data_IF_292216910564
#
_entry.id   IF_292216910564
#
_cell.length_a   1.000
_cell.length_b   1.000
_cell.length_c   1.000
_cell.angle_alpha   90.00
_cell.angle_beta   90.00
_cell.angle_gamma   90.00
#
_symmetry.space_group_name_H-M   'P 1'
#
loop_
_entity.id
_entity.type
_entity.pdbx_description
1 polymer ?
#
# COMPACT_ATOMS: atom_id res chain seq x y z
N UNK A 1 7.56 -8.30 -5.72
CA UNK A 1 6.57 -7.24 -6.16
C UNK A 1 5.05 -7.75 -7.00
N UNK A 2 4.30 -8.11 -6.34
CA UNK A 2 3.56 -8.60 -8.00
C UNK A 2 2.61 -7.56 -8.43
N UNK A 3 3.24 -7.25 -10.29
CA UNK A 3 2.75 -5.77 -10.71
C UNK A 3 1.15 -5.90 -10.50
N UNK A 4 0.55 -4.68 -10.12
CA UNK A 4 -0.65 -4.33 -9.94
C UNK A 4 -0.47 -2.85 -10.59
N UNK A 5 -1.40 -2.43 -11.73
CA UNK A 5 -2.44 -1.81 -12.25
C UNK A 5 -2.19 -0.08 -11.78
N UNK A 6 -2.58 -0.48 -10.05
CA UNK A 6 -2.82 0.98 -9.28
C UNK A 6 -1.86 0.78 -7.89
N UNK A 7 -1.45 1.90 -7.87
CA UNK A 7 -0.76 2.14 -6.52
C UNK A 7 -1.81 2.35 -5.81
N UNK A 8 -2.32 1.84 -4.61
CA UNK A 8 -3.69 2.07 -3.95
C UNK A 8 -3.03 2.22 -2.11
N UNK A 9 -3.82 2.78 -1.59
CA UNK A 9 -3.69 3.33 -0.08
C UNK A 9 -3.20 2.23 0.59
N UNK A 10 -3.59 0.64 0.53
CA UNK A 10 -2.63 -0.68 1.05
C UNK A 10 -1.32 -0.57 0.70
N UNK A 11 -0.87 -0.32 -0.95
CA UNK A 11 0.57 -0.64 -0.52
C UNK A 11 1.28 0.46 -0.20
N UNK A 12 0.83 1.86 -0.30
CA UNK A 12 1.42 2.44 0.61
C UNK A 12 1.68 2.78 1.97
N UNK A 13 0.28 2.04 2.59
CA UNK A 13 0.43 1.92 4.21
C UNK A 13 1.24 0.56 4.44
N UNK A 14 1.20 -0.61 3.63
CA UNK A 14 1.83 -1.70 3.45
C UNK A 14 3.14 -1.12 3.76
N UNK A 15 3.63 -0.68 2.53
CA UNK A 15 4.98 -0.09 2.64
C UNK A 15 5.69 0.91 4.16
N UNK A 16 4.60 1.45 4.46
CA UNK A 16 4.67 2.51 5.57
C UNK A 16 5.27 1.46 7.16
N UNK A 17 4.98 0.20 6.84
CA UNK A 17 4.97 -0.83 7.70
C UNK A 17 6.31 -1.78 7.83
N UNK A 18 6.80 -1.24 7.13
CA UNK A 18 8.52 -1.29 6.54
C UNK A 18 9.72 -0.19 6.92
N UNK A 19 8.75 0.92 6.53
CA UNK A 19 9.88 2.34 6.58
C UNK A 19 9.82 2.33 8.27
N UNK A 20 11.47 2.60 8.53
CA UNK A 20 11.40 2.32 10.01
C UNK A 20 10.77 3.74 10.94
N UNK A 21 10.94 4.99 10.34
CA UNK A 21 10.00 5.85 11.17
C UNK A 21 8.30 5.83 11.20
N UNK A 22 8.22 5.61 10.20
CA UNK A 22 6.62 5.54 10.11
C UNK A 22 6.27 3.96 10.67
N UNK A 23 7.22 2.82 10.57
CA UNK A 23 7.00 1.87 11.67
C UNK A 23 6.55 2.31 13.07
N UNK A 24 7.83 2.80 13.54
CA UNK A 24 7.50 3.24 15.17
C UNK A 24 6.71 4.27 15.47
N UNK A 25 6.30 5.04 14.52
CA UNK A 25 4.49 6.13 14.74
C UNK A 25 3.54 4.99 14.86
N UNK A 26 3.26 4.04 13.83
CA UNK A 26 2.40 2.97 14.19
C UNK A 26 2.56 1.94 15.11
N UNK A 27 3.82 1.97 15.30
CA UNK A 27 3.55 1.06 17.60
C UNK A 27 3.36 1.72 18.47
N UNK A 28 4.00 3.43 17.84
CA UNK A 28 3.78 3.87 18.95
C UNK A 28 2.13 4.43 19.84
N UNK A 29 0.95 4.45 18.54
CA UNK A 29 -0.21 4.38 18.15
C UNK A 29 -0.95 3.13 19.10
N UNK A 30 -0.35 2.31 18.85
CA UNK A 30 -0.29 0.83 19.49
C UNK A 30 -1.20 -0.40 18.46
N UNK A 31 -0.65 -0.09 17.31
CA UNK A 31 -0.78 -0.71 15.96
C UNK A 31 -0.05 -2.46 16.27
N UNK A 32 -0.32 -3.26 15.91
CA UNK A 32 0.52 -4.74 15.32
C UNK A 32 0.82 -5.12 14.57
N UNK A 33 2.26 -4.38 14.17
CA UNK A 33 2.36 -4.01 12.70
C UNK A 33 2.29 -5.97 12.03
N UNK A 34 2.73 -7.03 12.68
CA UNK A 34 2.98 -8.07 12.37
C UNK A 34 1.21 -8.63 11.47
N UNK A 35 0.38 -8.07 12.63
CA UNK A 35 -1.04 -8.50 12.37
C UNK A 35 -1.59 -7.48 10.75
N UNK A 36 -1.18 -6.32 10.89
CA UNK A 36 -1.38 -5.29 9.64
C UNK A 36 -0.81 -5.98 8.60
N UNK A 37 0.74 -5.89 8.36
CA UNK A 37 1.48 -7.02 7.42
C UNK A 37 0.49 -7.93 7.06
N UNK A 38 0.18 -8.66 7.72
CA UNK A 38 -0.49 -10.06 7.48
C UNK A 38 -2.01 -9.14 6.42
N UNK A 39 -3.03 -8.76 7.23
CA UNK A 39 -4.52 -8.25 6.96
C UNK A 39 -4.17 -7.99 5.79
N UNK A 40 -3.54 -6.86 5.40
CA UNK A 40 -2.47 -5.77 3.99
C UNK A 40 -2.22 -6.79 2.95
N UNK A 41 -1.59 -7.70 3.37
CA UNK A 41 -0.56 -9.01 2.25
C UNK A 41 -2.18 -9.93 1.51
N UNK A 42 -2.94 -10.21 2.50
CA UNK A 42 -4.03 -11.20 2.06
C UNK A 42 -5.59 -10.28 1.33
N UNK A 43 -5.62 -8.83 1.99
CA UNK A 43 -6.53 -8.17 0.94
C UNK A 43 -5.73 -7.65 -0.40
N UNK A 44 -4.53 -7.54 -0.69
CA UNK A 44 -4.03 -7.21 -1.92
C UNK A 44 -4.04 -8.34 -2.82
N UNK A 45 -4.05 -9.68 -2.17
CA UNK A 45 -3.83 -10.96 -2.58
C UNK A 45 -5.19 -11.32 -3.32
N UNK A 46 -6.22 -11.16 -2.24
CA UNK A 46 -7.56 -11.55 -2.90
C UNK A 46 -8.65 -10.06 -3.66
N UNK A 47 -8.07 -8.98 -3.41
CA UNK A 47 -8.71 -7.86 -3.86
C UNK A 47 -8.20 -7.61 -4.91
N UNK A 48 -6.84 -7.41 -5.59
CA UNK A 48 -6.17 -7.18 -6.74
C UNK A 48 -5.56 -8.17 -7.42
N UNK A 49 -6.36 -8.34 -8.68
CA UNK A 49 -6.02 -9.35 -9.99
C UNK A 49 -4.48 -8.30 -9.92
N UNK A 50 -4.05 -9.71 -10.00
CA UNK A 50 -2.24 -9.62 -10.43
C UNK A 50 -2.22 -9.73 -11.54
N UNK A 51 -1.82 -8.83 -12.31
CA UNK A 51 -1.59 -8.82 -14.32
C UNK A 51 -0.37 -9.60 -14.40
N UNK A 52 -0.52 -10.56 -15.60
CA UNK A 52 0.09 -11.41 -15.99
C UNK A 52 0.86 -11.13 -17.64
N UNK A 53 1.16 -9.82 -17.65
CA UNK A 53 1.11 -8.97 -18.88
C UNK A 53 2.75 -8.68 -18.88
N UNK A 54 3.70 -8.75 -20.11
CA UNK A 54 4.89 -8.26 -20.30
C UNK A 54 4.62 -6.57 -20.35
N UNK A 55 3.68 -6.09 -21.17
CA UNK A 55 3.29 -4.93 -21.62
C UNK A 55 2.94 -4.40 -20.44
N UNK A 56 2.82 -4.52 -19.41
CA UNK A 56 2.27 -3.52 -18.26
C UNK A 56 2.49 -1.76 -18.22
N UNK A 57 1.93 -1.13 -18.39
CA UNK A 57 1.91 0.29 -18.47
C UNK A 57 2.80 0.04 -16.31
N UNK A 58 3.44 1.65 -16.61
CA UNK A 58 4.28 2.40 -15.17
C UNK A 58 2.45 1.84 -14.64
N UNK A 59 2.49 1.64 -13.36
CA UNK A 59 1.83 1.51 -12.47
C UNK A 59 1.06 3.04 -11.86
N UNK A 60 0.11 3.55 -12.07
CA UNK A 60 -0.72 5.05 -11.73
C UNK A 60 -1.17 4.81 -10.15
N UNK A 61 -0.83 6.05 -9.51
CA UNK A 61 -1.59 6.44 -8.30
C UNK A 61 -3.53 6.21 -8.46
N UNK A 62 -4.19 5.20 -7.68
CA UNK A 62 -5.51 5.15 -7.49
C UNK A 62 -5.72 6.52 -7.25
N UNK A 63 -7.13 6.73 -7.66
CA UNK A 63 -8.03 8.13 -7.29
C UNK A 63 -7.78 8.61 -5.47
N UNK A 64 -7.74 7.44 -5.22
CA UNK A 64 -8.17 7.54 -3.54
C UNK A 64 -6.61 7.98 -2.95
N UNK A 65 -5.54 7.53 -3.65
CA UNK A 65 -4.15 7.33 -3.54
C UNK A 65 -4.01 9.30 -3.71
N UNK A 66 -4.29 9.20 -4.90
CA UNK A 66 -4.20 10.85 -5.43
C UNK A 66 -4.66 11.97 -4.34
N UNK A 67 -5.87 11.55 -4.43
CA UNK A 67 -6.34 12.52 -3.26
C UNK A 67 -5.65 12.62 -1.84
N UNK A 68 -5.12 11.63 -1.56
CA UNK A 68 -4.11 11.62 0.40
C UNK A 68 -2.97 12.41 0.06
N UNK A 69 -2.54 12.00 -1.28
CA UNK A 69 -1.61 12.73 -1.90
C UNK A 69 -1.25 14.33 -1.91
N UNK A 70 -2.64 14.23 -2.36
CA UNK A 70 -2.69 15.81 -2.52
C UNK A 70 -3.13 16.48 -1.34
N UNK A 71 -3.75 16.34 -0.51
CA UNK A 71 -4.08 16.77 0.47
C UNK A 71 -3.06 16.75 1.91
N UNK A 72 -2.20 16.20 1.90
CA UNK A 72 -1.37 15.76 2.92
C UNK A 72 0.36 16.96 2.81
N UNK A 73 -0.21 17.53 1.06
CA UNK A 73 1.27 18.28 0.77
C UNK A 73 0.15 19.63 1.15
N UNK A 74 -0.44 19.96 1.56
CA UNK A 74 -1.23 20.93 1.65
C UNK A 74 -1.10 21.57 3.03
#
# INVERSE_FOLDING_TARGET
>A
AKKHEFITLEHILFEMTNEPGASEVLMSCGVDLDKLKFDLAEFMDKSMPSIMSDDLPEPQYSVGSQYVLRVAAM
#
